data_IF_576707504622
#
_entry.id   IF_576707504622
#
_cell.length_a   1.000
_cell.length_b   1.000
_cell.length_c   1.000
_cell.angle_alpha   90.00
_cell.angle_beta   90.00
_cell.angle_gamma   90.00
#
_symmetry.space_group_name_H-M   'P 1'
#
loop_
_entity.id
_entity.type
_entity.pdbx_description
1 polymer ?
#
# COMPACT_ATOMS: atom_id res chain seq x y z
N UNK A 1 7.63 -33.82 5.75
CA UNK A 1 9.02 -33.53 5.82
C UNK A 1 8.84 -32.18 5.77
N UNK A 2 9.26 -30.97 6.61
CA UNK A 2 8.95 -29.68 6.80
C UNK A 2 9.63 -29.38 5.53
N UNK A 3 9.27 -28.24 4.61
CA UNK A 3 9.76 -27.44 3.32
C UNK A 3 10.20 -26.74 4.08
N UNK A 4 11.64 -26.52 4.47
CA UNK A 4 12.23 -24.94 4.61
C UNK A 4 11.84 -24.23 3.34
N UNK A 5 11.70 -22.58 3.85
CA UNK A 5 11.51 -21.84 2.58
C UNK A 5 12.69 -21.19 2.78
N UNK A 6 13.49 -20.85 1.80
CA UNK A 6 14.56 -20.01 1.42
C UNK A 6 14.62 -18.68 0.36
N UNK A 7 14.97 -17.61 1.11
CA UNK A 7 15.35 -16.66 -0.14
C UNK A 7 16.38 -16.26 -1.02
N UNK A 8 16.37 -16.86 -2.24
CA UNK A 8 16.96 -16.63 -3.30
C UNK A 8 18.09 -14.87 -3.58
N UNK A 9 19.12 -14.78 -3.33
CA UNK A 9 19.78 -13.64 -4.11
C UNK A 9 20.62 -14.14 -5.28
N UNK A 10 20.56 -13.24 -6.18
CA UNK A 10 21.65 -13.63 -7.55
C UNK A 10 23.14 -13.52 -6.92
N UNK A 11 24.09 -14.06 -7.17
CA UNK A 11 25.31 -14.30 -6.73
C UNK A 11 25.18 -14.91 -5.23
N UNK A 12 24.66 -14.77 -4.41
CA UNK A 12 24.59 -15.32 -3.28
C UNK A 12 24.23 -16.81 -2.57
N UNK A 13 24.57 -17.10 -1.23
CA UNK A 13 23.53 -18.42 -1.24
C UNK A 13 22.42 -18.32 -0.77
N UNK A 14 21.69 -19.29 -0.76
CA UNK A 14 20.32 -19.28 -0.39
C UNK A 14 20.56 -18.84 1.23
N UNK A 15 19.74 -18.35 1.43
CA UNK A 15 18.85 -17.72 2.88
C UNK A 15 17.77 -18.84 3.42
N UNK A 16 17.88 -19.50 4.81
CA UNK A 16 16.75 -19.74 5.21
C UNK A 16 15.92 -19.13 5.75
N UNK A 17 14.82 -18.44 5.70
CA UNK A 17 13.71 -17.48 5.91
C UNK A 17 12.19 -17.91 6.83
N UNK A 18 12.29 -19.84 7.17
CA UNK A 18 11.36 -20.25 8.34
C UNK A 18 11.39 -19.74 9.10
N UNK A 19 11.98 -19.04 10.07
CA UNK A 19 11.39 -18.01 11.43
C UNK A 19 11.01 -16.75 11.13
N UNK A 20 11.26 -16.33 9.43
CA UNK A 20 10.16 -14.87 9.37
C UNK A 20 9.01 -14.92 8.41
N UNK A 21 8.75 -15.96 8.02
CA UNK A 21 7.28 -16.46 7.71
C UNK A 21 6.40 -16.49 8.58
N UNK A 22 5.25 -16.38 7.97
CA UNK A 22 4.23 -16.19 9.32
C UNK A 22 3.13 -17.19 9.61
N UNK A 23 3.07 -18.33 8.37
CA UNK A 23 2.13 -19.97 8.11
C UNK A 23 3.01 -20.53 6.99
N UNK A 24 2.72 -21.71 6.73
CA UNK A 24 2.68 -22.52 5.89
C UNK A 24 1.66 -21.98 4.56
N UNK A 25 2.35 -22.24 2.94
CA UNK A 25 1.13 -21.72 1.80
C UNK A 25 0.65 -22.98 1.13
N UNK A 26 -0.10 -22.91 0.47
CA UNK A 26 0.02 -23.70 -0.68
C UNK A 26 1.08 -23.60 -1.57
N UNK A 27 0.78 -24.82 -2.35
CA UNK A 27 2.48 -25.77 -2.79
C UNK A 27 2.02 -24.22 -4.48
N UNK A 28 0.90 -23.99 -5.14
CA UNK A 28 1.18 -22.68 -5.97
C UNK A 28 1.44 -21.39 -5.53
N UNK A 29 1.86 -21.01 -4.07
CA UNK A 29 2.08 -20.01 -3.71
C UNK A 29 3.67 -19.70 -2.88
N UNK A 30 3.87 -18.53 -3.06
CA UNK A 30 5.44 -18.12 -3.05
C UNK A 30 5.40 -16.92 -1.79
N UNK A 31 6.23 -17.19 -0.80
CA UNK A 31 6.29 -15.73 0.00
C UNK A 31 7.38 -15.25 -0.74
N UNK A 32 6.82 -14.05 -0.70
CA UNK A 32 7.89 -12.64 -1.74
C UNK A 32 8.07 -11.38 -0.56
N UNK A 33 9.20 -11.19 -0.59
CA UNK A 33 9.37 -9.83 0.25
C UNK A 33 8.66 -8.56 -0.84
N UNK A 34 8.39 -7.90 0.28
CA UNK A 34 6.59 -7.14 -0.25
C UNK A 34 7.32 -6.26 -1.58
N UNK A 35 8.63 -5.28 -0.77
CA UNK A 35 9.71 -4.42 -2.29
C UNK A 35 10.18 -5.38 -2.57
N UNK A 36 10.26 -6.22 -3.00
CA UNK A 36 10.76 -7.31 -4.14
C UNK A 36 9.46 -7.40 -4.97
N UNK A 37 7.95 -7.82 -4.70
CA UNK A 37 7.17 -7.65 -5.37
C UNK A 37 6.45 -6.24 -5.85
N UNK A 38 6.34 -5.34 -5.22
CA UNK A 38 6.03 -4.25 -4.93
C UNK A 38 6.91 -2.94 -4.91
N UNK A 39 6.85 -2.22 -6.16
CA UNK A 39 7.45 -0.92 -6.06
C UNK A 39 6.85 -0.05 -5.21
N UNK A 40 8.26 0.05 -3.87
CA UNK A 40 7.64 0.90 -2.74
C UNK A 40 8.51 2.44 -3.27
N UNK A 41 7.19 3.50 -3.13
CA UNK A 41 8.26 5.10 -2.59
C UNK A 41 7.40 5.38 -1.75
N UNK A 42 7.58 7.03 -1.74
CA UNK A 42 7.11 7.68 -0.78
C UNK A 42 6.70 9.06 -1.95
N UNK A 43 5.69 9.57 -0.38
CA UNK A 43 5.84 10.78 -1.18
C UNK A 43 6.83 12.42 -1.08
N UNK A 44 6.70 13.21 -1.24
CA UNK A 44 7.90 14.17 -0.75
C UNK A 44 7.86 14.63 0.70
N UNK A 45 8.66 14.99 1.93
CA UNK A 45 8.95 15.43 3.18
C UNK A 45 8.93 16.73 2.83
N UNK A 46 8.86 17.56 1.97
CA UNK A 46 9.32 19.06 2.06
C UNK A 46 7.90 19.77 2.77
N UNK A 47 8.44 20.97 2.74
CA UNK A 47 7.08 21.59 3.22
C UNK A 47 7.22 22.52 2.59
N UNK A 48 6.13 22.79 1.35
CA UNK A 48 6.02 23.83 0.38
C UNK A 48 4.94 24.84 1.03
N UNK A 49 5.46 25.97 0.28
CA UNK A 49 4.49 27.30 0.63
C UNK A 49 3.01 27.17 -0.44
N UNK A 50 1.85 27.05 0.97
CA UNK A 50 0.87 26.47 0.17
C UNK A 50 0.26 27.58 -0.71
N UNK A 51 -0.99 27.51 -1.30
CA UNK A 51 -1.55 28.43 -1.95
C UNK A 51 -2.74 28.06 -2.13
N UNK A 52 -4.08 29.00 -2.59
CA UNK A 52 -4.84 29.20 -2.32
C UNK A 52 -5.62 28.31 -3.70
N UNK A 53 -4.89 28.37 -5.05
CA UNK A 53 -5.55 27.42 -6.09
C UNK A 53 -4.27 27.05 -6.44
N UNK A 54 -3.93 26.02 -7.00
CA UNK A 54 -3.13 24.90 -7.71
C UNK A 54 -3.80 23.28 -7.94
N UNK A 55 -2.17 22.74 -7.39
CA UNK A 55 -2.50 21.08 -7.27
C UNK A 55 -2.69 20.53 -5.93
N UNK A 56 -3.57 19.90 -5.56
CA UNK A 56 -4.10 19.31 -4.45
C UNK A 56 -2.64 18.45 -4.05
N UNK A 57 -2.69 18.72 -2.16
CA UNK A 57 -1.60 17.62 -1.65
C UNK A 57 -2.21 17.10 -0.72
N UNK A 58 -2.57 16.14 -0.99
CA UNK A 58 -2.63 14.24 -0.39
C UNK A 58 -1.58 14.14 0.70
N UNK A 59 -1.73 14.16 1.97
CA UNK A 59 -1.29 13.31 3.06
C UNK A 59 -1.76 12.15 3.51
N UNK A 60 -1.92 11.99 4.66
CA UNK A 60 -2.17 10.97 5.66
C UNK A 60 -3.80 10.83 6.22
N UNK A 61 -3.71 12.16 6.30
CA UNK A 61 -5.29 13.13 6.79
C UNK A 61 -6.49 13.19 5.54
N UNK A 62 -5.69 12.84 4.40
CA UNK A 62 -6.96 12.91 3.10
C UNK A 62 -7.26 11.41 2.80
N UNK A 63 -6.51 10.41 3.70
CA UNK A 63 -6.70 9.19 3.02
C UNK A 63 -8.12 8.54 4.01
N UNK A 64 -9.16 7.94 3.78
CA UNK A 64 -10.51 7.99 4.62
C UNK A 64 -11.46 7.42 4.23
N UNK A 65 -11.95 6.07 4.57
CA UNK A 65 -12.47 5.17 4.10
C UNK A 65 -12.25 4.40 2.74
N UNK A 66 -11.20 4.03 2.59
CA UNK A 66 -11.03 3.22 1.17
C UNK A 66 -10.78 4.93 -0.05
N UNK A 67 -10.74 6.23 0.68
CA UNK A 67 -10.72 7.23 -0.64
C UNK A 67 -9.98 8.23 -0.39
N UNK A 68 -9.66 9.14 -1.63
CA UNK A 68 -9.01 10.26 -0.82
C UNK A 68 -10.05 11.64 -0.83
N UNK A 69 -10.07 11.65 0.40
CA UNK A 69 -10.83 12.90 0.90
C UNK A 69 -10.37 14.18 0.58
N UNK A 70 -10.75 15.04 -0.45
CA UNK A 70 -10.05 16.41 -1.17
C UNK A 70 -11.17 17.40 -0.73
N UNK A 71 -11.83 17.43 0.16
CA UNK A 71 -12.75 18.90 0.92
C UNK A 71 -12.04 19.41 1.99
N UNK A 72 -10.50 19.07 2.57
CA UNK A 72 -9.51 19.67 3.31
C UNK A 72 -8.43 19.64 2.77
N UNK A 73 -8.16 19.42 1.37
CA UNK A 73 -7.07 19.55 0.74
C UNK A 73 -6.19 20.97 0.66
N UNK A 74 -5.00 20.89 1.03
CA UNK A 74 -4.16 22.04 1.01
C UNK A 74 -3.63 21.59 -0.31
N UNK A 75 -3.28 23.44 -1.42
CA UNK A 75 -2.85 23.20 -2.59
C UNK A 75 -1.29 23.48 -2.71
N UNK A 76 -0.72 23.24 -3.57
CA UNK A 76 0.60 24.14 -4.17
C UNK A 76 0.71 24.08 -5.50
N UNK A 77 2.29 24.80 -5.75
CA UNK A 77 2.39 25.49 -7.10
C UNK A 77 2.40 24.38 -8.05
N UNK A 78 2.39 24.92 -8.91
CA UNK A 78 2.53 24.02 -10.51
C UNK A 78 4.18 23.73 -10.44
N UNK A 79 4.82 24.66 -10.26
CA UNK A 79 6.25 24.68 -9.92
C UNK A 79 6.85 23.16 -9.13
N UNK A 80 6.16 23.26 -7.65
CA UNK A 80 6.18 22.19 -6.43
C UNK A 80 5.70 21.21 -7.17
N UNK A 81 4.11 20.85 -7.75
CA UNK A 81 3.85 19.70 -8.14
C UNK A 81 4.54 19.19 -9.16
N UNK A 82 5.36 19.70 -10.30
CA UNK A 82 6.15 19.11 -11.21
C UNK A 82 8.01 18.51 -10.82
N UNK A 83 7.90 19.14 -9.87
CA UNK A 83 9.06 18.27 -9.23
C UNK A 83 9.00 17.48 -8.35
N UNK A 84 7.58 17.39 -7.84
CA UNK A 84 7.50 15.88 -6.86
C UNK A 84 6.63 15.31 -7.45
N UNK A 85 6.05 15.17 -8.45
CA UNK A 85 5.87 13.69 -9.25
C UNK A 85 6.72 13.24 -10.13
N UNK A 86 7.94 13.97 -10.44
CA UNK A 86 9.56 13.41 -11.14
C UNK A 86 9.82 11.69 -10.18
N UNK A 87 9.42 12.35 -8.70
CA UNK A 87 9.70 10.56 -7.70
C UNK A 87 8.31 9.66 -7.50
N UNK A 88 7.38 10.85 -7.45
CA UNK A 88 6.15 9.72 -6.28
C UNK A 88 4.97 10.37 -7.37
N UNK A 89 5.23 10.09 -9.05
CA UNK A 89 3.80 10.07 -9.40
C UNK A 89 2.95 8.93 -9.98
N UNK A 90 1.25 9.68 -9.35
CA UNK A 90 0.54 8.48 -8.98
C UNK A 90 -0.42 7.82 -10.41
N UNK A 91 -0.62 6.97 -10.35
CA UNK A 91 -1.40 6.41 -11.92
C UNK A 91 -2.80 5.56 -11.11
N UNK A 92 -3.51 5.19 -11.94
CA UNK A 92 -4.48 4.34 -11.63
C UNK A 92 -4.34 2.91 -11.56
N UNK A 93 -4.88 2.23 -10.39
CA UNK A 93 -4.27 1.07 -9.63
C UNK A 93 -2.98 1.08 -8.93
N UNK A 94 -2.47 2.25 -8.59
CA UNK A 94 -1.82 2.67 -7.42
C UNK A 94 -2.39 2.24 -6.34
N UNK A 95 -1.63 2.18 -5.09
CA UNK A 95 -2.06 2.23 -3.61
C UNK A 95 -1.78 3.14 -2.99
N UNK A 96 -1.79 4.38 -2.32
CA UNK A 96 -1.52 4.81 -1.16
C UNK A 96 -1.65 4.74 -0.14
N UNK A 97 -0.82 4.77 0.89
CA UNK A 97 -0.95 4.04 2.37
C UNK A 97 -0.34 5.07 3.31
N UNK A 98 -1.22 5.27 4.71
CA UNK A 98 -0.73 6.60 5.50
C UNK A 98 0.41 5.65 6.54
N UNK A 99 1.37 6.38 6.22
CA UNK A 99 3.24 6.39 7.24
C UNK A 99 2.58 6.81 8.47
N UNK A 100 1.84 7.80 8.77
CA UNK A 100 2.48 8.64 9.62
C UNK A 100 1.21 8.85 10.28
N UNK A 101 0.89 9.01 11.68
CA UNK A 101 -0.05 9.55 12.29
C UNK A 101 -1.40 8.45 12.10
N UNK A 102 -2.18 8.67 11.38
CA UNK A 102 -3.17 7.76 11.22
C UNK A 102 -2.97 6.21 10.21
N UNK A 103 -2.04 5.76 10.47
CA UNK A 103 -1.49 4.35 9.94
C UNK A 103 -1.76 3.80 9.05
N UNK A 104 -2.12 3.16 7.96
CA UNK A 104 -2.68 2.75 7.25
C UNK A 104 -3.61 2.82 5.88
N UNK A 105 -5.07 2.95 6.42
CA UNK A 105 -5.98 3.40 5.45
C UNK A 105 -5.84 2.91 3.57
N UNK A 106 -5.16 2.12 3.36
CA UNK A 106 -4.69 1.81 2.05
C UNK A 106 -6.09 2.02 0.93
N UNK A 107 -5.74 3.16 -0.38
CA UNK A 107 -6.64 3.47 -1.35
C UNK A 107 -6.17 2.86 -2.49
N UNK A 108 -6.78 2.31 -2.91
CA UNK A 108 -6.55 1.96 -4.14
C UNK A 108 -7.40 3.41 -5.34
N UNK A 109 -6.27 3.57 -6.07
CA UNK A 109 -6.10 4.94 -6.94
C UNK A 109 -7.43 4.59 -8.61
N UNK A 110 -8.04 5.64 -8.41
CA UNK A 110 -9.19 6.09 -9.79
C UNK A 110 -8.87 7.10 -9.94
N UNK A 111 -7.92 7.94 -10.65
CA UNK A 111 -6.94 8.88 -10.84
C UNK A 111 -8.54 9.84 -11.79
N UNK A 112 -8.67 10.79 -10.85
CA UNK A 112 -9.33 11.89 -11.85
C UNK A 112 -9.10 13.36 -11.99
N UNK A 113 -7.96 13.50 -11.17
CA UNK A 113 -7.23 14.83 -11.35
C UNK A 113 -6.10 14.65 -11.32
N UNK A 114 -4.82 15.46 -11.38
CA UNK A 114 -3.61 15.59 -10.99
C UNK A 114 -3.75 15.88 -9.37
N UNK A 115 -2.10 15.40 -8.53
CA UNK A 115 -2.18 16.15 -7.33
C UNK A 115 -0.72 15.27 -6.82
N UNK A 116 -0.22 15.80 -5.74
CA UNK A 116 1.19 15.18 -5.11
C UNK A 116 1.12 14.83 -4.21
N UNK A 117 1.82 14.09 -3.37
CA UNK A 117 1.62 13.30 -2.12
C UNK A 117 2.89 13.66 -1.06
N UNK A 118 2.42 13.36 -0.13
CA UNK A 118 3.31 14.02 1.15
C UNK A 118 3.61 12.91 2.37
N UNK A 119 4.41 12.40 2.30
CA UNK A 119 5.12 11.47 3.74
C UNK A 119 3.53 9.92 3.95
N UNK A 120 3.17 10.12 2.65
CA UNK A 120 2.24 8.96 2.43
C UNK A 120 3.36 8.11 1.48
N UNK A 121 3.00 6.58 1.43
CA UNK A 121 3.62 5.39 0.69
C UNK A 121 2.91 5.28 -0.46
N UNK A 122 3.77 4.75 -1.44
CA UNK A 122 3.06 4.77 -2.67
C UNK A 122 3.30 3.30 -3.51
N UNK A 123 2.58 2.47 -3.66
CA UNK A 123 2.50 0.81 -3.99
C UNK A 123 2.13 0.89 -5.46
N UNK A 124 3.29 0.66 -6.21
CA UNK A 124 3.15 0.88 -7.75
C UNK A 124 3.45 -1.33 -8.24
N UNK A 125 2.85 -1.38 -8.98
CA UNK A 125 2.58 -2.58 -9.90
C UNK A 125 4.38 -2.76 -10.52
N UNK A 126 5.74 -3.70 -10.02
CA UNK A 126 6.56 -3.32 -10.96
C UNK A 126 5.79 -4.45 -12.53
N UNK A 127 5.24 -5.46 -12.43
CA UNK A 127 4.37 -5.76 -13.85
C UNK A 127 3.07 -5.80 -13.65
N UNK A 128 2.04 -4.65 -14.04
CA UNK A 128 0.74 -5.03 -14.03
C UNK A 128 0.28 -6.54 -14.90
N UNK A 129 0.83 -7.01 -15.33
CA UNK A 129 -0.31 -8.56 -15.95
C UNK A 129 0.46 -9.44 -15.26
N UNK A 130 1.07 -9.63 -13.96
CA UNK A 130 1.08 -10.44 -12.75
C UNK A 130 0.86 -10.07 -11.76
N UNK A 131 0.62 -8.78 -11.45
CA UNK A 131 -0.07 -7.90 -9.78
C UNK A 131 -1.40 -7.64 -9.98
N UNK A 132 -2.32 -7.88 -9.32
CA UNK A 132 -3.80 -7.61 -8.93
C UNK A 132 -3.88 -6.87 -7.89
N UNK A 133 -3.68 -5.57 -8.01
CA UNK A 133 -3.34 -4.40 -6.68
C UNK A 133 -5.18 -4.29 -6.06
N UNK A 134 -5.80 -4.98 -6.15
CA UNK A 134 -7.49 -5.43 -5.68
C UNK A 134 -6.73 -6.54 -4.45
N UNK A 135 -5.93 -7.26 -4.93
CA UNK A 135 -5.30 -8.64 -4.24
C UNK A 135 -4.14 -7.57 -2.91
N UNK A 136 -3.41 -7.16 -3.11
CA UNK A 136 -2.58 -6.01 -2.24
C UNK A 136 -3.12 -5.05 -1.65
N UNK A 137 -4.38 -4.45 -2.26
CA UNK A 137 -4.98 -3.79 -1.06
C UNK A 137 -5.79 -4.36 0.04
N UNK A 138 -6.57 -5.88 -0.12
CA UNK A 138 -6.60 -6.18 0.83
C UNK A 138 -5.57 -6.92 1.66
N UNK A 139 -4.41 -7.80 1.15
CA UNK A 139 -3.38 -8.14 2.03
C UNK A 139 -3.03 -6.20 2.77
N UNK A 140 -2.71 -5.32 2.50
CA UNK A 140 -2.30 -3.90 3.18
C UNK A 140 -3.39 -3.85 4.07
N UNK A 141 -5.32 -3.67 4.05
CA UNK A 141 -6.50 -3.92 4.67
C UNK A 141 -5.99 -4.90 6.05
N UNK A 142 -5.31 -6.15 5.86
CA UNK A 142 -5.21 -7.20 6.41
C UNK A 142 -4.04 -6.76 7.69
N UNK A 143 -3.24 -6.40 6.70
CA UNK A 143 -1.92 -6.16 7.94
C UNK A 143 -1.99 -4.81 8.73
N UNK A 144 -3.09 -4.02 8.26
CA UNK A 144 -2.30 -2.43 9.16
C UNK A 144 -2.49 -2.79 10.50
N UNK A 145 -3.28 -3.60 11.03
CA UNK A 145 -3.46 -3.55 12.53
C UNK A 145 -2.26 -4.05 13.06
N UNK A 146 -1.45 -4.98 12.34
CA UNK A 146 -0.16 -5.31 12.82
C UNK A 146 0.54 -4.16 12.59
N UNK A 147 0.65 -3.31 11.77
CA UNK A 147 1.60 -2.13 11.55
C UNK A 147 1.13 -0.88 12.54
N UNK A 148 0.05 -1.26 12.88
CA UNK A 148 -0.31 0.17 14.22
C UNK A 148 0.11 -0.50 15.09
N UNK A 149 0.21 -1.39 15.75
CA UNK A 149 0.76 -2.35 17.12
C UNK A 149 2.74 -2.16 16.73
N UNK A 150 3.23 -1.91 15.82
CA UNK A 150 4.43 -2.38 15.56
C UNK A 150 5.22 -0.52 15.05
N UNK A 151 4.11 -0.18 14.88
CA UNK A 151 4.51 1.48 14.63
C UNK A 151 5.29 2.47 15.79
N UNK A 152 6.70 3.17 15.46
CA UNK A 152 7.41 3.82 16.41
C UNK A 152 7.40 5.45 16.40
N UNK A 153 8.00 5.87 17.54
CA UNK A 153 7.28 7.07 17.93
C UNK A 153 6.08 7.10 19.20
N UNK A 154 5.93 8.20 20.07
CA UNK A 154 5.00 8.14 20.82
C UNK A 154 3.61 9.08 20.61
N UNK A 155 4.08 10.17 20.30
CA UNK A 155 2.72 11.41 19.96
C UNK A 155 2.48 11.21 18.90
N UNK A 156 3.46 11.10 17.87
CA UNK A 156 3.06 10.64 16.44
C UNK A 156 3.26 9.57 16.00
N UNK A 157 2.97 8.74 15.51
CA UNK A 157 3.14 7.11 15.39
C UNK A 157 3.79 7.05 13.76
N UNK A 158 4.79 6.28 13.49
CA UNK A 158 5.18 6.08 12.42
C UNK A 158 5.67 5.02 11.99
N UNK A 159 5.90 4.85 10.33
CA UNK A 159 6.33 3.08 9.91
C UNK A 159 7.23 3.96 9.36
N UNK A 160 8.39 3.06 9.18
CA UNK A 160 9.94 3.68 8.21
C UNK A 160 9.83 2.64 6.77
N UNK A 161 9.93 3.47 5.84
CA UNK A 161 9.52 2.88 4.01
C UNK A 161 10.49 2.07 4.37
N UNK A 162 11.64 1.34 4.95
CA UNK A 162 12.51 0.26 5.05
C UNK A 162 11.60 -0.97 5.60
N UNK A 163 10.90 -1.18 6.16
CA UNK A 163 9.69 -2.36 6.73
C UNK A 163 8.86 -3.04 5.50
N UNK A 164 8.35 -1.74 4.64
CA UNK A 164 8.07 -2.55 3.61
C UNK A 164 8.99 -2.92 2.34
N UNK A 165 9.66 -2.69 2.12
CA UNK A 165 10.89 -2.69 1.33
C UNK A 165 11.55 -3.91 1.56
N UNK A 166 11.93 -4.34 2.80
CA UNK A 166 12.93 -5.38 3.16
C UNK A 166 12.18 -5.94 4.32
N UNK A 167 11.29 -6.22 4.66
CA UNK A 167 10.58 -6.81 6.51
C UNK A 167 9.67 -7.41 6.27
N UNK A 168 8.66 -7.20 5.57
CA UNK A 168 7.64 -7.31 5.39
C UNK A 168 7.42 -8.19 4.03
N UNK A 169 6.25 -9.52 4.35
CA UNK A 169 6.31 -10.43 3.69
C UNK A 169 4.84 -10.76 2.97
N UNK A 170 4.69 -10.61 1.45
CA UNK A 170 3.52 -11.25 0.94
C UNK A 170 3.63 -12.49 0.62
N UNK A 171 2.31 -12.83 0.80
CA UNK A 171 1.87 -14.27 -0.14
C UNK A 171 1.83 -14.37 -1.47
N UNK A 172 1.95 -14.43 -2.62
CA UNK A 172 2.01 -14.33 -3.92
C UNK A 172 1.35 -15.88 -4.02
N UNK A 173 -0.23 -15.47 -5.01
CA UNK A 173 -0.84 -16.34 -5.66
C UNK A 173 -0.26 -16.27 -6.88
N UNK A 174 -0.74 -17.40 -7.60
CA UNK A 174 -0.80 -17.11 -9.08
C UNK A 174 -1.98 -15.76 -9.56
N UNK A 175 -2.15 -15.43 -10.71
CA UNK A 175 -2.53 -14.00 -11.05
C UNK A 175 -3.89 -14.35 -10.74
N UNK A 176 -4.79 -15.48 -11.36
CA UNK A 176 -5.34 -16.00 -11.93
C UNK A 176 -6.33 -16.32 -10.46
N UNK A 177 -5.51 -16.57 -9.01
CA UNK A 177 -5.94 -16.68 -8.23
C UNK A 177 -5.91 -15.56 -7.32
N UNK A 178 -4.87 -14.52 -7.47
CA UNK A 178 -5.27 -13.19 -7.14
C UNK A 178 -6.79 -12.62 -7.42
N UNK A 179 -6.81 -12.77 -8.32
CA UNK A 179 -8.27 -12.00 -9.24
C UNK A 179 -9.52 -13.00 -8.36
N UNK A 180 -9.48 -13.99 -8.53
CA UNK A 180 -10.41 -15.05 -7.63
C UNK A 180 -10.76 -14.20 -6.17
N UNK A 181 -9.03 -14.24 -5.35
CA UNK A 181 -9.13 -13.90 -4.00
C UNK A 181 -9.82 -12.82 -3.88
N UNK A 182 -9.50 -11.42 -4.75
CA UNK A 182 -9.94 -10.02 -5.00
C UNK A 182 -11.30 -10.00 -5.26
N UNK A 183 -12.17 -10.70 -6.59
CA UNK A 183 -13.41 -10.79 -6.14
C UNK A 183 -14.32 -11.16 -5.63
N UNK A 184 -13.83 -11.91 -4.79
CA UNK A 184 -14.75 -13.15 -3.54
C UNK A 184 -14.66 -12.28 -2.26
N UNK A 185 -13.45 -11.18 -2.11
CA UNK A 185 -13.46 -10.31 -0.82
C UNK A 185 -14.41 -9.25 -1.00
N UNK A 186 -14.15 -8.58 -2.32
CA UNK A 186 -15.31 -7.73 -2.57
C UNK A 186 -16.87 -7.68 -2.52
N UNK A 187 -17.12 -9.82 -2.73
CA UNK A 187 -18.63 -9.90 -3.07
C UNK A 187 -19.01 -10.50 -1.40
N UNK A 188 -18.17 -10.60 -0.63
CA UNK A 188 -18.51 -10.27 1.02
C UNK A 188 -18.65 -8.90 1.44
N UNK A 189 -17.82 -8.38 1.12
CA UNK A 189 -18.06 -6.73 1.83
C UNK A 189 -19.36 -6.10 1.48
N UNK A 190 -19.09 -6.25 -0.02
CA UNK A 190 -21.00 -6.23 -0.74
C UNK A 190 -22.20 -6.15 -0.34
N UNK A 191 -21.66 -7.54 0.15
CA UNK A 191 -23.14 -8.53 1.21
C UNK A 191 -23.14 -8.18 2.77
N UNK A 192 -22.09 -7.48 3.06
CA UNK A 192 -21.80 -7.41 4.13
C UNK A 192 -22.47 -5.80 4.67
N UNK A 193 -22.45 -4.77 4.24
CA UNK A 193 -22.70 -3.45 3.42
C UNK A 193 -24.32 -3.93 3.42
N UNK A 194 -24.97 -4.08 2.43
CA UNK A 194 -26.08 -4.52 1.72
C UNK A 194 -27.03 -4.95 3.33
N UNK A 195 -26.59 -6.42 4.26
CA UNK A 195 -27.69 -6.63 5.36
C UNK A 195 -27.09 -5.11 6.40
N UNK A 196 -26.15 -4.71 6.51
CA UNK A 196 -26.08 -3.20 7.40
C UNK A 196 -26.62 -2.28 6.89
N UNK A 197 -27.02 -2.39 5.44
CA UNK A 197 -28.35 -1.07 5.02
C UNK A 197 -29.22 -1.13 6.04
N UNK A 198 -29.88 -2.17 5.73
CA UNK A 198 -31.12 -3.31 6.34
C UNK A 198 -31.49 -3.06 7.95
N UNK A 199 -30.38 -3.02 8.49
CA UNK A 199 -30.80 -2.64 10.12
C UNK A 199 -30.39 -1.22 11.03
N UNK A 200 -30.55 -0.52 9.93
CA UNK A 200 -30.89 1.01 10.15
C UNK A 200 -31.87 1.65 9.46
#
# INVERSE_FOLDING_TARGET
MSSCYYEKFDGKSDVCIDNEIPFELPASWQWCRFGNYIDVRDGTHDSPKYVETGYPFITSKNLINGKIDFSNVQYITEKDHNNYIQRSYVEDDDILFAMIGSIGNPVLIKKDREFSIKNVALFKPYEKKHTDMKFVLFFLSWIQEYLRKIAKGGIQPFIPLNLFRKEIFIPVPPISEQKRIATKVEEIFNALDDIQSYLV
#
